data_IF_096124242935
#
_entry.id   IF_096124242935
#
_cell.length_a   1.000
_cell.length_b   1.000
_cell.length_c   1.000
_cell.angle_alpha   90.00
_cell.angle_beta   90.00
_cell.angle_gamma   90.00
#
_symmetry.space_group_name_H-M   'P 1'
#
loop_
_entity.id
_entity.type
_entity.pdbx_description
1 polymer ?
#
# COMPACT_ATOMS: atom_id res chain seq x y z
N UNK A 1 13.51 -0.56 -10.34
CA UNK A 1 13.25 -0.60 -9.09
C UNK A 1 12.12 0.10 -8.60
N UNK A 2 11.37 -0.18 -8.13
CA UNK A 2 9.96 0.35 -7.62
C UNK A 2 9.84 0.03 -6.34
N UNK A 3 9.31 1.10 -5.44
CA UNK A 3 8.79 1.06 -4.22
C UNK A 3 7.30 0.75 -4.81
N UNK A 4 6.96 -0.62 -4.04
CA UNK A 4 5.84 -0.93 -3.92
C UNK A 4 5.37 -0.95 -2.80
N UNK A 5 3.90 -1.50 -2.01
CA UNK A 5 3.27 -1.14 -0.72
C UNK A 5 2.87 -3.23 -0.36
N UNK A 6 3.01 -3.58 0.65
CA UNK A 6 3.62 -4.47 1.07
C UNK A 6 2.27 -4.49 2.22
N UNK A 7 1.83 -5.90 2.63
CA UNK A 7 1.23 -5.93 3.87
C UNK A 7 1.42 -7.03 4.97
N UNK A 8 1.32 -6.79 6.23
CA UNK A 8 1.84 -7.78 7.15
C UNK A 8 0.94 -7.80 8.40
N UNK A 9 0.24 -8.91 9.06
CA UNK A 9 -0.59 -9.11 9.63
C UNK A 9 0.63 -9.47 10.83
N UNK A 10 0.72 -8.63 12.47
CA UNK A 10 0.89 -8.95 13.34
C UNK A 10 0.40 -8.99 14.47
N UNK A 11 0.86 -10.24 15.58
CA UNK A 11 0.27 -10.94 16.97
C UNK A 11 -0.40 -9.43 17.76
N UNK A 12 -0.72 -9.73 18.05
CA UNK A 12 -2.15 -8.62 18.48
C UNK A 12 -1.20 -8.66 19.94
N UNK A 13 -1.65 -9.51 21.23
CA UNK A 13 -0.22 -9.49 22.28
C UNK A 13 1.53 -9.25 22.16
N UNK A 14 1.53 -9.52 21.22
CA UNK A 14 3.07 -9.80 20.59
C UNK A 14 3.26 -9.28 19.07
N UNK A 15 3.72 -7.55 18.88
CA UNK A 15 3.75 -7.49 17.73
C UNK A 15 5.18 -7.56 17.09
N UNK A 16 6.21 -7.78 17.53
CA UNK A 16 7.06 -8.55 17.26
C UNK A 16 7.00 -10.14 16.31
N UNK A 17 6.09 -10.67 16.58
CA UNK A 17 5.97 -11.85 16.04
C UNK A 17 4.73 -10.97 14.74
N UNK A 18 5.43 -11.82 13.61
CA UNK A 18 4.64 -11.55 12.35
C UNK A 18 3.59 -13.00 11.92
N UNK A 19 2.49 -13.23 12.09
CA UNK A 19 1.67 -14.15 11.81
C UNK A 19 1.14 -14.20 10.05
N UNK A 20 0.87 -12.93 9.23
CA UNK A 20 0.57 -13.21 7.82
C UNK A 20 1.87 -11.87 7.11
N UNK A 21 2.61 -12.08 6.44
CA UNK A 21 2.68 -11.10 5.21
C UNK A 21 2.49 -11.59 3.71
N UNK A 22 2.74 -10.84 2.80
CA UNK A 22 2.40 -10.68 1.77
C UNK A 22 3.88 -11.04 0.63
N UNK A 23 3.52 -12.20 0.24
CA UNK A 23 4.93 -12.40 -0.42
C UNK A 23 5.10 -11.92 -1.97
N UNK A 24 3.92 -11.37 -2.39
CA UNK A 24 3.68 -10.45 -3.16
C UNK A 24 3.79 -8.81 -3.06
N UNK A 25 3.74 -7.55 -3.78
CA UNK A 25 3.22 -6.14 -3.47
C UNK A 25 1.29 -6.13 -3.72
N UNK A 26 0.66 -5.46 -2.65
CA UNK A 26 -0.84 -5.45 -3.28
C UNK A 26 -0.94 -4.49 -3.42
N UNK A 27 0.24 -3.91 -3.87
CA UNK A 27 -0.13 -2.19 -4.99
C UNK A 27 1.48 -2.21 -5.59
N UNK A 28 1.61 -1.80 -6.78
CA UNK A 28 2.65 -1.90 -7.66
C UNK A 28 2.43 -0.14 -8.41
N UNK A 29 3.43 0.55 -8.34
CA UNK A 29 3.06 1.81 -9.05
C UNK A 29 2.52 1.46 -10.95
N UNK A 30 1.21 2.13 -11.36
CA UNK A 30 0.32 1.40 -12.38
C UNK A 30 0.39 3.12 -12.84
N UNK A 31 -0.04 3.90 -12.23
CA UNK A 31 -0.59 5.10 -12.69
C UNK A 31 0.12 5.81 -13.24
N UNK A 32 0.12 7.39 -14.08
CA UNK A 32 1.09 8.32 -14.72
C UNK A 32 1.15 9.44 -13.46
N UNK A 33 0.89 9.61 -12.76
CA UNK A 33 0.90 10.21 -11.51
C UNK A 33 2.24 9.75 -10.44
N UNK A 34 2.44 8.13 -10.73
CA UNK A 34 3.32 7.27 -10.13
C UNK A 34 4.59 6.92 -11.08
N UNK A 35 4.15 7.31 -12.15
CA UNK A 35 5.40 6.68 -13.12
C UNK A 35 6.13 7.80 -13.85
N UNK A 36 5.49 8.89 -13.72
CA UNK A 36 6.25 9.52 -15.06
C UNK A 36 5.63 11.41 -14.48
N UNK A 37 4.05 11.09 -14.19
CA UNK A 37 3.29 12.29 -14.11
C UNK A 37 2.90 13.02 -15.53
N UNK A 38 2.74 14.20 -15.48
CA UNK A 38 2.24 15.14 -17.09
C UNK A 38 3.10 15.82 -17.44
N UNK A 39 3.14 16.55 -18.48
CA UNK A 39 3.87 17.41 -18.98
C UNK A 39 4.17 19.21 -18.30
N UNK A 40 3.47 19.22 -17.31
CA UNK A 40 3.48 20.39 -16.60
C UNK A 40 3.96 19.62 -15.14
N UNK A 41 3.94 18.86 -14.43
CA UNK A 41 4.44 18.09 -13.44
C UNK A 41 4.70 17.15 -13.61
N UNK A 42 5.94 16.36 -13.98
CA UNK A 42 7.03 15.59 -13.49
C UNK A 42 6.78 15.10 -12.24
N UNK A 43 7.15 13.31 -12.06
CA UNK A 43 7.32 13.07 -10.64
C UNK A 43 9.11 13.68 -10.71
N UNK A 44 8.93 13.51 -9.29
CA UNK A 44 10.66 13.25 -9.09
C UNK A 44 11.32 12.29 -8.63
N UNK A 45 10.47 11.08 -8.30
CA UNK A 45 11.25 10.09 -8.33
C UNK A 45 10.18 8.87 -9.42
N UNK A 46 10.55 8.45 -10.29
CA UNK A 46 9.27 7.60 -11.08
C UNK A 46 9.25 6.22 -10.41
N UNK A 47 8.65 5.25 -10.36
CA UNK A 47 8.13 4.06 -9.77
C UNK A 47 7.58 3.91 -8.37
N UNK A 48 7.43 5.10 -7.88
CA UNK A 48 6.66 5.50 -6.04
C UNK A 48 5.59 5.31 -6.01
N UNK A 49 5.33 4.64 -4.80
CA UNK A 49 4.11 4.64 -4.08
C UNK A 49 4.38 4.29 -2.91
N UNK A 50 4.17 5.81 -1.80
CA UNK A 50 4.69 5.39 -0.56
C UNK A 50 3.39 5.57 0.07
N UNK A 51 3.44 4.18 1.17
CA UNK A 51 2.05 5.01 1.79
C UNK A 51 2.59 5.63 3.37
N UNK A 52 1.61 6.66 3.27
CA UNK A 52 2.11 7.41 4.85
C UNK A 52 0.94 7.50 6.16
N UNK A 53 -0.13 6.99 5.58
CA UNK A 53 -1.50 7.54 5.91
C UNK A 53 -2.27 6.83 5.97
N UNK A 54 -3.27 6.38 6.89
CA UNK A 54 -4.39 5.36 6.85
C UNK A 54 -5.52 5.68 8.07
N UNK A 55 -6.83 5.67 7.08
CA UNK A 55 -8.07 5.78 7.80
C UNK A 55 -8.43 4.99 7.41
N UNK A 56 -9.90 4.52 8.66
CA UNK A 56 -10.81 2.79 8.49
C UNK A 56 -11.78 3.91 9.05
N UNK A 57 -12.99 3.24 7.71
CA UNK A 57 -14.09 4.17 7.92
C UNK A 57 -15.33 3.45 7.30
N UNK A 58 -15.93 2.58 7.78
CA UNK A 58 -16.99 1.90 7.93
C UNK A 58 -16.59 0.56 7.04
N UNK A 59 -15.81 -0.19 7.38
CA UNK A 59 -14.94 -1.09 7.12
C UNK A 59 -14.14 -1.05 5.65
N UNK A 60 -14.45 -0.05 5.17
CA UNK A 60 -13.12 0.79 4.52
C UNK A 60 -11.67 1.26 4.79
N UNK A 61 -10.53 0.76 4.17
CA UNK A 61 -9.26 1.04 4.61
C UNK A 61 -8.83 2.25 3.54
N UNK A 62 -8.74 3.32 3.46
CA UNK A 62 -8.52 4.81 2.96
C UNK A 62 -6.42 4.71 3.24
N UNK A 63 -6.29 4.43 2.16
CA UNK A 63 -4.34 4.76 2.68
C UNK A 63 -4.06 5.64 1.29
N UNK A 64 -3.40 6.93 2.19
CA UNK A 64 -2.46 7.96 1.63
C UNK A 64 -1.20 8.00 1.21
N UNK A 65 -0.83 7.62 -0.23
CA UNK A 65 0.14 7.45 -0.56
C UNK A 65 0.81 8.63 -1.41
N UNK A 66 2.21 9.05 -0.82
CA UNK A 66 3.25 9.51 -1.57
C UNK A 66 3.21 9.18 -3.56
N UNK A 67 3.32 9.84 -4.22
CA UNK A 67 3.36 9.02 -5.55
C UNK A 67 4.13 10.10 -6.50
N UNK A 68 5.61 9.43 -6.90
CA UNK A 68 6.33 10.00 -7.34
C UNK A 68 7.21 10.86 -6.85
N UNK A 69 7.51 10.77 -5.70
CA UNK A 69 7.54 12.35 -4.86
C UNK A 69 7.34 13.14 -4.96
N UNK A 70 6.09 13.22 -5.91
CA UNK A 70 5.28 14.90 -6.29
C UNK A 70 3.91 14.66 -6.16
N UNK A 71 3.10 14.02 -6.33
CA UNK A 71 1.45 14.04 -5.69
C UNK A 71 1.19 13.27 -4.86
N UNK A 72 -0.31 13.48 -4.47
CA UNK A 72 -0.87 12.42 -3.35
C UNK A 72 -1.78 11.62 -4.08
N UNK A 73 -1.64 10.53 -3.77
CA UNK A 73 -2.52 9.34 -4.43
C UNK A 73 -3.51 8.77 -3.15
N UNK A 74 -4.96 8.54 -3.30
CA UNK A 74 -5.54 7.77 -2.08
C UNK A 74 -6.14 6.40 -3.04
N UNK A 75 -5.37 5.32 -2.00
CA UNK A 75 -5.86 3.93 -2.47
C UNK A 75 -7.21 3.58 -1.70
N UNK A 76 -7.65 2.39 -1.72
CA UNK A 76 -8.66 2.07 -1.02
C UNK A 76 -8.94 0.38 -1.00
N UNK A 77 -9.34 0.13 0.01
CA UNK A 77 -9.92 -1.67 0.06
C UNK A 77 -10.89 -1.97 0.70
N UNK A 78 -11.53 -3.17 0.86
CA UNK A 78 -12.39 -3.87 2.15
C UNK A 78 -11.24 -4.35 3.05
N UNK A 79 -11.02 -3.49 4.37
CA UNK A 79 -10.10 -4.08 4.97
C UNK A 79 -10.43 -5.48 5.58
N UNK A 80 -11.54 -5.70 5.69
CA UNK A 80 -12.03 -7.59 5.86
C UNK A 80 -11.65 -8.53 5.27
N UNK A 81 -11.57 -8.14 3.86
CA UNK A 81 -11.20 -8.79 2.68
C UNK A 81 -9.57 -9.11 2.70
N UNK A 82 -8.48 -7.52 2.48
CA UNK A 82 -7.47 -7.90 3.56
C UNK A 82 -6.87 -8.52 4.34
N UNK A 83 -7.55 -8.41 5.34
CA UNK A 83 -7.13 -9.32 6.49
C UNK A 83 -7.58 -11.19 6.63
N UNK A 84 -8.46 -11.66 5.45
CA UNK A 84 -9.07 -12.42 5.56
C UNK A 84 -8.04 -13.05 4.27
N UNK A 85 -7.51 -12.26 3.18
CA UNK A 85 -6.71 -12.79 2.29
C UNK A 85 -5.52 -12.65 2.75
N UNK A 86 -4.86 -12.60 4.35
CA UNK A 86 -3.51 -12.35 4.89
C UNK A 86 -3.65 -13.83 5.45
N UNK A 87 -4.58 -14.02 6.44
CA UNK A 87 -4.99 -15.03 7.04
C UNK A 87 -4.96 -16.57 6.13
N UNK A 88 -5.42 -16.67 5.24
CA UNK A 88 -6.14 -17.19 4.19
C UNK A 88 -4.58 -18.15 3.86
N UNK A 89 -3.96 -17.31 2.92
CA UNK A 89 -2.97 -17.13 1.49
C UNK A 89 -1.84 -16.60 2.05
N UNK A 90 -1.59 -15.76 3.16
CA UNK A 90 0.26 -15.08 4.08
C UNK A 90 0.98 -15.72 5.06
N UNK A 91 0.05 -17.10 5.28
CA UNK A 91 1.16 -16.98 6.63
C UNK A 91 2.12 -17.35 6.41
N UNK A 92 2.98 -16.75 7.50
CA UNK A 92 4.91 -16.84 7.64
C UNK A 92 5.05 -18.55 7.72
#
# INVERSE_FOLDING_TARGET
RSYSINAALLALDNPKEVICRTRKPIHIPSTPYELEGDDKYSVDVPDVTFPVGAIVKSGKLLLYCGAGDKYIALLSCNLGNLVSYLLNNCKV
#
